data_IF_290727213677
#
_entry.id   IF_290727213677
#
_cell.length_a   1.000
_cell.length_b   1.000
_cell.length_c   1.000
_cell.angle_alpha   90.00
_cell.angle_beta   90.00
_cell.angle_gamma   90.00
#
_symmetry.space_group_name_H-M   'P 1'
#
loop_
_entity.id
_entity.type
_entity.pdbx_description
1 polymer ?
#
# COMPACT_ATOMS: atom_id res chain seq x y z
N UNK A 1 -23.99 -22.42 -58.76
CA UNK A 1 -24.59 -22.21 -57.92
C UNK A 1 -24.51 -22.91 -56.56
N UNK A 2 -24.09 -24.23 -56.33
CA UNK A 2 -24.05 -25.04 -55.41
C UNK A 2 -23.52 -24.04 -54.15
N UNK A 3 -21.93 -23.35 -54.49
CA UNK A 3 -20.66 -22.84 -53.90
C UNK A 3 -21.18 -21.62 -53.94
N UNK A 4 -21.82 -21.17 -54.29
CA UNK A 4 -22.45 -19.71 -53.80
C UNK A 4 -23.63 -19.91 -52.50
N UNK A 5 -23.96 -20.89 -52.60
CA UNK A 5 -25.31 -21.05 -51.43
C UNK A 5 -24.41 -21.54 -50.58
N UNK A 6 -23.63 -22.03 -50.59
CA UNK A 6 -22.77 -22.72 -48.90
C UNK A 6 -21.92 -21.61 -48.62
N UNK A 7 -21.43 -20.75 -49.28
CA UNK A 7 -20.52 -19.24 -48.66
C UNK A 7 -21.49 -18.55 -48.14
N UNK A 8 -22.89 -18.16 -48.83
CA UNK A 8 -24.16 -17.91 -48.20
C UNK A 8 -24.64 -17.99 -46.51
N UNK A 9 -24.81 -19.62 -46.45
CA UNK A 9 -24.53 -20.78 -45.65
C UNK A 9 -24.36 -20.10 -44.62
N UNK A 10 -22.98 -20.50 -44.80
CA UNK A 10 -21.78 -20.46 -43.72
C UNK A 10 -21.82 -18.54 -43.38
N UNK A 11 -21.88 -18.03 -43.94
CA UNK A 11 -21.82 -16.15 -43.51
C UNK A 11 -22.87 -15.90 -42.95
N UNK A 12 -24.14 -16.45 -42.97
CA UNK A 12 -25.25 -16.36 -42.48
C UNK A 12 -25.11 -17.27 -40.95
N UNK A 13 -24.29 -18.12 -40.63
CA UNK A 13 -23.88 -19.13 -39.54
C UNK A 13 -22.84 -18.13 -38.91
N UNK A 14 -21.56 -17.79 -39.72
CA UNK A 14 -21.45 -17.03 -38.78
C UNK A 14 -21.58 -15.85 -38.16
N UNK A 15 -22.83 -14.84 -38.68
CA UNK A 15 -23.23 -14.33 -38.43
C UNK A 15 -24.14 -14.16 -37.45
N UNK A 16 -25.08 -15.07 -37.32
CA UNK A 16 -26.02 -15.78 -35.79
C UNK A 16 -24.98 -15.74 -34.78
N UNK A 17 -24.06 -16.87 -35.38
CA UNK A 17 -23.11 -16.93 -33.79
C UNK A 17 -22.61 -15.68 -33.58
N UNK A 18 -21.82 -15.21 -34.06
CA UNK A 18 -21.34 -13.35 -33.48
C UNK A 18 -22.49 -12.77 -33.10
N UNK A 19 -23.75 -12.64 -33.41
CA UNK A 19 -24.83 -11.87 -32.90
C UNK A 19 -25.29 -12.49 -31.05
N UNK A 20 -25.55 -14.01 -31.62
CA UNK A 20 -25.47 -14.42 -30.28
C UNK A 20 -24.63 -14.26 -28.77
N UNK A 21 -23.00 -14.57 -29.57
CA UNK A 21 -21.67 -14.14 -28.42
C UNK A 21 -21.85 -13.00 -27.99
N UNK A 22 -22.38 -11.77 -28.44
CA UNK A 22 -22.36 -10.74 -28.18
C UNK A 22 -24.12 -10.14 -27.53
N UNK A 23 -24.60 -10.80 -27.19
CA UNK A 23 -25.95 -10.74 -26.87
C UNK A 23 -25.43 -10.30 -24.98
N UNK A 24 -26.03 -9.34 -24.89
CA UNK A 24 -26.05 -8.43 -23.51
C UNK A 24 -25.84 -9.50 -21.96
N UNK A 25 -26.82 -10.52 -22.57
CA UNK A 25 -26.83 -11.52 -20.94
C UNK A 25 -25.56 -12.58 -21.41
N UNK A 26 -25.02 -12.91 -22.94
CA UNK A 26 -24.10 -13.66 -23.01
C UNK A 26 -22.56 -12.95 -22.17
N UNK A 27 -22.28 -11.72 -22.67
CA UNK A 27 -21.76 -10.36 -22.42
C UNK A 27 -20.99 -10.41 -20.96
N UNK A 28 -22.27 -10.16 -20.22
CA UNK A 28 -22.48 -10.31 -18.89
C UNK A 28 -22.20 -12.09 -18.23
N UNK A 29 -22.28 -13.24 -18.95
CA UNK A 29 -22.26 -14.38 -18.22
C UNK A 29 -20.84 -14.31 -18.20
N UNK A 30 -20.35 -14.13 -19.38
CA UNK A 30 -18.70 -13.82 -19.62
C UNK A 30 -17.88 -12.94 -18.90
N UNK A 31 -18.31 -11.90 -18.25
CA UNK A 31 -18.15 -11.28 -17.29
C UNK A 31 -17.50 -11.53 -16.11
N UNK A 32 -19.21 -12.66 -15.74
CA UNK A 32 -18.84 -12.95 -14.28
C UNK A 32 -18.11 -14.68 -14.44
N UNK A 33 -17.89 -14.87 -15.60
CA UNK A 33 -16.38 -15.83 -15.37
C UNK A 33 -15.58 -15.75 -15.50
N UNK A 34 -15.32 -14.43 -15.81
CA UNK A 34 -13.76 -13.86 -15.68
C UNK A 34 -13.61 -13.13 -13.90
N UNK A 35 -14.82 -12.57 -13.85
CA UNK A 35 -14.62 -11.98 -12.30
C UNK A 35 -13.86 -13.55 -11.46
N UNK A 36 -15.06 -14.34 -11.21
CA UNK A 36 -14.81 -15.86 -10.70
C UNK A 36 -13.17 -16.51 -10.91
N UNK A 37 -12.67 -16.25 -12.01
CA UNK A 37 -11.23 -16.93 -12.49
C UNK A 37 -9.99 -15.71 -12.44
N UNK A 38 -10.49 -14.46 -11.15
CA UNK A 38 -9.90 -13.58 -10.55
C UNK A 38 -9.05 -12.16 -12.03
N UNK A 39 -9.69 -12.44 -12.91
CA UNK A 39 -9.21 -11.58 -14.39
C UNK A 39 -10.28 -10.65 -14.32
N UNK A 40 -9.84 -9.69 -12.89
CA UNK A 40 -10.72 -8.44 -12.93
C UNK A 40 -10.94 -6.98 -13.88
N UNK A 41 -9.40 -7.52 -14.76
CA UNK A 41 -8.95 -6.27 -15.59
C UNK A 41 -10.42 -6.87 -16.88
N UNK A 42 -10.47 -7.95 -17.41
CA UNK A 42 -11.31 -7.98 -18.42
C UNK A 42 -12.82 -8.37 -17.85
N UNK A 43 -12.99 -8.91 -16.96
CA UNK A 43 -14.00 -8.55 -16.03
C UNK A 43 -15.01 -7.25 -16.22
N UNK A 44 -14.01 -6.34 -16.03
CA UNK A 44 -14.19 -5.39 -15.39
C UNK A 44 -14.77 -4.19 -17.14
N UNK A 45 -14.05 -4.75 -17.87
CA UNK A 45 -14.37 -4.11 -19.32
C UNK A 45 -15.65 -4.72 -19.94
N UNK A 46 -15.63 -6.11 -19.69
CA UNK A 46 -16.92 -6.84 -20.02
C UNK A 46 -18.52 -6.34 -19.49
N UNK A 47 -17.74 -6.24 -17.90
CA UNK A 47 -19.23 -5.60 -17.33
C UNK A 47 -19.37 -4.09 -17.61
N UNK A 48 -18.53 -3.18 -18.06
CA UNK A 48 -19.00 -2.00 -18.66
C UNK A 48 -19.63 -2.17 -19.82
N UNK A 49 -19.40 -2.61 -20.84
CA UNK A 49 -19.71 -3.20 -22.56
C UNK A 49 -21.10 -3.70 -22.17
N UNK A 50 -21.52 -4.45 -20.78
CA UNK A 50 -22.74 -4.99 -21.18
C UNK A 50 -23.38 -3.18 -20.19
N UNK A 51 -23.52 -2.52 -19.52
CA UNK A 51 -23.72 -1.56 -18.95
C UNK A 51 -24.05 -0.13 -19.82
N UNK A 52 -22.90 -0.87 -21.12
CA UNK A 52 -23.87 0.66 -22.14
C UNK A 52 -25.42 0.07 -22.87
N UNK A 53 -25.44 -0.77 -22.52
CA UNK A 53 -26.97 -1.43 -23.23
C UNK A 53 -28.06 -1.22 -21.80
N UNK A 54 -27.54 -2.08 -20.87
CA UNK A 54 -28.75 -2.30 -19.92
C UNK A 54 -27.83 -1.89 -18.55
N UNK A 55 -28.66 -1.06 -17.58
CA UNK A 55 -28.33 -1.21 -16.30
C UNK A 55 -28.41 -1.69 -15.65
N UNK A 56 -27.82 -2.14 -14.66
CA UNK A 56 -27.71 -3.31 -13.30
C UNK A 56 -26.89 -2.76 -12.28
N UNK A 57 -27.95 -2.48 -10.97
CA UNK A 57 -26.93 -2.19 -10.05
C UNK A 57 -25.40 -3.30 -9.36
N UNK A 58 -26.19 -4.62 -9.76
CA UNK A 58 -25.26 -5.35 -9.37
C UNK A 58 -23.79 -5.47 -10.10
N UNK A 59 -24.11 -5.26 -11.29
CA UNK A 59 -23.18 -5.17 -12.52
C UNK A 59 -22.47 -3.86 -12.40
N UNK A 60 -22.68 -3.20 -11.90
CA UNK A 60 -22.21 -1.49 -11.60
C UNK A 60 -20.97 -2.15 -10.66
N UNK A 61 -22.25 -2.47 -9.11
CA UNK A 61 -21.03 -2.85 -7.56
C UNK A 61 -19.89 -4.12 -8.37
N UNK A 62 -19.99 -4.72 -9.55
CA UNK A 62 -18.90 -6.35 -9.85
C UNK A 62 -17.98 -5.36 -10.60
N UNK A 63 -17.95 -4.56 -11.11
CA UNK A 63 -17.32 -3.91 -12.45
C UNK A 63 -16.10 -2.71 -11.89
N UNK A 64 -17.10 -1.74 -10.12
CA UNK A 64 -16.09 -1.13 -9.78
C UNK A 64 -15.38 -1.96 -8.68
N UNK A 65 -16.29 -2.85 -7.58
CA UNK A 65 -15.25 -4.02 -7.61
C UNK A 65 -14.26 -4.45 -7.62
N UNK A 66 -14.48 -5.11 -8.94
CA UNK A 66 -13.34 -5.40 -9.92
C UNK A 66 -12.16 -4.71 -9.79
N UNK A 67 -12.13 -2.65 -10.37
CA UNK A 67 -11.51 -1.91 -10.26
C UNK A 67 -10.56 -1.97 -9.17
N UNK A 68 -11.28 -1.88 -7.90
CA UNK A 68 -10.74 -1.72 -6.53
C UNK A 68 -9.95 -3.44 -6.22
N UNK A 69 -10.22 -4.30 -6.89
CA UNK A 69 -9.26 -5.77 -6.73
C UNK A 69 -7.93 -5.48 -7.59
N UNK A 70 -7.96 -4.49 -8.65
CA UNK A 70 -6.61 -4.50 -9.24
C UNK A 70 -5.77 -2.78 -8.64
N UNK A 71 -6.22 -2.28 -7.83
CA UNK A 71 -5.52 -1.14 -6.67
C UNK A 71 -5.92 0.00 -8.08
N UNK A 72 -6.74 0.22 -8.91
CA UNK A 72 -7.18 1.31 -9.96
C UNK A 72 -8.23 2.37 -9.52
N UNK A 73 -7.80 2.73 -8.23
CA UNK A 73 -8.44 3.77 -7.37
C UNK A 73 -9.36 4.70 -8.11
N UNK A 74 -8.46 5.06 -8.96
CA UNK A 74 -8.69 6.37 -10.44
C UNK A 74 -10.15 6.27 -11.01
N UNK A 75 -10.15 4.90 -11.34
CA UNK A 75 -11.50 4.52 -12.18
C UNK A 75 -12.50 4.21 -11.06
N UNK A 76 -12.31 3.62 -10.08
CA UNK A 76 -13.24 3.54 -8.68
C UNK A 76 -13.84 4.69 -8.57
N UNK A 77 -13.41 5.94 -8.67
CA UNK A 77 -14.04 7.26 -8.77
C UNK A 77 -14.40 7.63 -9.58
N UNK A 78 -13.95 7.51 -11.27
CA UNK A 78 -14.57 7.68 -12.52
C UNK A 78 -16.06 7.40 -12.36
N UNK A 79 -16.52 6.38 -11.84
CA UNK A 79 -17.57 5.36 -11.38
C UNK A 79 -18.90 6.61 -11.23
N UNK A 80 -19.59 7.11 -11.76
CA UNK A 80 -20.87 7.67 -11.82
C UNK A 80 -21.85 7.39 -10.89
N UNK A 81 -21.88 7.23 -9.54
CA UNK A 81 -22.80 6.31 -8.64
C UNK A 81 -24.09 7.64 -8.38
N UNK A 82 -24.56 8.00 -9.84
CA UNK A 82 -25.46 8.87 -9.44
C UNK A 82 -27.07 8.34 -9.66
N UNK A 83 -27.20 7.03 -9.48
CA UNK A 83 -28.59 6.46 -9.71
C UNK A 83 -28.55 5.81 -8.16
N UNK A 84 -29.17 6.52 -7.48
CA UNK A 84 -30.62 6.18 -6.34
C UNK A 84 -30.04 5.20 -4.89
N UNK A 85 -30.70 6.25 -3.96
CA UNK A 85 -30.17 4.95 -2.99
C UNK A 85 -31.08 3.49 -2.87
N UNK A 86 -32.06 3.41 -4.03
CA UNK A 86 -33.08 2.40 -4.35
C UNK A 86 -31.56 0.66 -4.34
N UNK A 87 -30.64 1.67 -4.98
CA UNK A 87 -29.34 0.55 -5.31
C UNK A 87 -29.28 -0.67 -4.29
N UNK A 88 -28.93 -2.03 -4.50
CA UNK A 88 -28.86 -3.11 -3.26
C UNK A 88 -27.29 -2.24 -2.62
N UNK A 89 -26.39 -1.85 -3.05
CA UNK A 89 -24.87 -2.15 -3.38
C UNK A 89 -24.66 -0.88 -3.45
N UNK A 90 -25.97 0.19 -2.78
CA UNK A 90 -25.36 1.81 -2.89
C UNK A 90 -24.17 2.18 -1.45
N UNK A 91 -24.50 1.39 -0.60
CA UNK A 91 -23.14 1.71 0.45
C UNK A 91 -22.31 1.11 0.42
N UNK A 92 -22.07 0.05 -0.51
CA UNK A 92 -20.79 -0.51 -0.67
C UNK A 92 -20.24 0.11 -1.75
N UNK A 93 -20.70 0.43 -2.38
CA UNK A 93 -20.10 1.23 -3.83
C UNK A 93 -19.56 3.02 -2.91
N UNK A 94 -20.34 3.20 -2.28
CA UNK A 94 -19.87 4.39 -1.39
C UNK A 94 -18.14 4.05 -0.98
N UNK A 95 -18.70 3.25 0.25
CA UNK A 95 -17.82 2.97 0.96
C UNK A 95 -16.47 2.50 0.15
N UNK A 96 -16.24 1.46 -1.13
CA UNK A 96 -15.40 1.48 -1.93
C UNK A 96 -14.63 2.91 -2.16
N UNK A 97 -15.61 3.67 -2.80
CA UNK A 97 -14.94 5.38 -3.21
C UNK A 97 -14.12 5.82 -2.11
N UNK A 98 -14.80 5.71 -0.61
CA UNK A 98 -13.99 6.02 0.39
C UNK A 98 -12.86 5.45 0.90
N UNK A 99 -12.63 4.21 0.20
CA UNK A 99 -11.42 3.33 0.60
C UNK A 99 -10.33 3.91 -0.75
N UNK A 100 -11.19 4.29 -1.65
CA UNK A 100 -10.37 4.68 -2.86
C UNK A 100 -9.77 6.38 -2.70
N UNK A 101 -9.81 7.22 -2.31
CA UNK A 101 -9.72 8.39 -1.86
C UNK A 101 -8.98 8.30 -0.59
N UNK A 102 -9.06 7.69 0.15
CA UNK A 102 -8.30 6.98 1.34
C UNK A 102 -6.77 6.69 0.89
N UNK A 103 -6.73 5.57 -0.35
CA UNK A 103 -5.49 5.46 -0.79
C UNK A 103 -5.06 6.19 -1.92
N UNK A 104 -5.39 7.21 -2.78
CA UNK A 104 -4.83 8.68 -3.27
C UNK A 104 -4.84 9.27 -2.42
N UNK A 105 -4.66 9.72 -0.95
CA UNK A 105 -4.81 10.43 -0.31
C UNK A 105 -5.53 11.93 -0.50
N UNK A 106 -6.17 11.70 -1.34
CA UNK A 106 -7.71 12.81 -1.17
C UNK A 106 -8.18 12.86 -0.41
N UNK A 107 -7.85 13.47 0.86
CA UNK A 107 -8.34 13.84 1.75
C UNK A 107 -9.52 14.51 2.08
N UNK A 108 -9.49 15.33 0.89
CA UNK A 108 -10.65 16.83 1.01
C UNK A 108 -11.93 16.29 0.41
N UNK A 109 -12.05 14.96 -0.61
CA UNK A 109 -12.91 14.66 -1.00
C UNK A 109 -13.40 13.52 -0.35
N UNK A 110 -12.25 12.50 0.22
CA UNK A 110 -12.42 11.64 1.61
C UNK A 110 -13.47 11.94 2.46
N UNK A 111 -13.35 13.53 3.31
CA UNK A 111 -14.01 14.02 4.52
C UNK A 111 -15.67 14.55 3.48
N UNK A 112 -15.58 14.87 2.51
CA UNK A 112 -17.11 14.99 1.58
C UNK A 112 -17.58 13.83 1.74
N UNK A 113 -17.04 13.06 1.25
CA UNK A 113 -17.86 11.12 1.24
C UNK A 113 -18.05 10.62 2.35
N UNK A 114 -17.38 11.04 3.18
CA UNK A 114 -17.45 10.18 4.58
C UNK A 114 -18.77 11.37 5.57
N UNK A 115 -18.49 12.33 5.56
CA UNK A 115 -19.70 13.00 5.74
C UNK A 115 -21.34 12.57 5.19
N UNK A 116 -21.02 12.54 4.06
CA UNK A 116 -22.41 12.07 3.10
C UNK A 116 -22.70 10.68 3.84
N UNK A 117 -22.20 9.33 3.76
CA UNK A 117 -22.14 8.25 4.27
C UNK A 117 -22.73 8.34 5.72
N UNK A 118 -22.54 9.28 6.87
CA UNK A 118 -22.78 9.35 7.99
C UNK A 118 -24.06 9.98 8.00
N UNK A 119 -24.53 10.93 7.16
CA UNK A 119 -25.98 11.52 7.36
C UNK A 119 -26.85 10.54 6.35
N UNK A 120 -26.62 9.96 5.84
CA UNK A 120 -27.26 9.07 5.43
C UNK A 120 -28.04 7.66 6.34
N UNK A 121 -27.01 7.57 7.15
CA UNK A 121 -27.07 6.47 7.95
C UNK A 121 -27.02 4.79 7.26
N UNK A 122 -26.14 4.55 6.36
CA UNK A 122 -25.57 3.74 5.88
C UNK A 122 -24.57 2.61 6.85
N UNK A 123 -25.43 1.44 6.50
CA UNK A 123 -24.84 0.11 6.96
C UNK A 123 -23.64 -0.56 7.38
N UNK A 124 -22.32 0.78 6.51
CA UNK A 124 -21.00 0.83 6.38
C UNK A 124 -20.57 2.40 7.80
N UNK A 125 -21.57 2.71 8.32
CA UNK A 125 -20.77 3.76 9.15
C UNK A 125 -19.92 3.02 9.80
N UNK A 126 -19.77 2.12 10.72
CA UNK A 126 -18.99 1.89 11.70
C UNK A 126 -17.72 1.56 10.62
N UNK A 127 -17.73 0.66 9.78
CA UNK A 127 -16.31 0.47 8.77
C UNK A 127 -15.91 2.21 8.11
N UNK A 128 -16.46 3.02 7.87
CA UNK A 128 -16.34 4.25 7.38
C UNK A 128 -16.16 4.90 8.42
N UNK A 129 -15.86 4.93 9.74
CA UNK A 129 -15.69 5.38 10.91
C UNK A 129 -14.09 4.87 11.58
N UNK A 130 -14.14 3.27 11.31
CA UNK A 130 -12.72 2.99 11.41
C UNK A 130 -12.03 3.76 10.25
N UNK A 131 -11.94 3.94 9.17
CA UNK A 131 -11.29 4.41 8.34
C UNK A 131 -11.01 6.03 8.14
N UNK A 132 -12.54 6.60 8.74
CA UNK A 132 -12.00 8.17 9.21
C UNK A 132 -10.42 8.22 10.35
N UNK A 133 -10.91 7.24 11.57
CA UNK A 133 -9.54 7.41 12.25
C UNK A 133 -8.13 7.31 12.03
N UNK A 134 -8.48 6.28 10.71
CA UNK A 134 -7.30 6.38 9.77
C UNK A 134 -6.19 7.75 9.45
N UNK A 135 -7.21 8.29 8.83
CA UNK A 135 -6.69 9.93 8.42
C UNK A 135 -6.85 10.40 9.42
N UNK A 136 -6.70 10.40 10.74
CA UNK A 136 -6.48 11.34 11.36
C UNK A 136 -5.09 11.14 12.09
N UNK A 137 -4.44 9.69 11.68
CA UNK A 137 -3.38 8.74 11.83
C UNK A 137 -2.34 9.51 10.46
N UNK A 138 -2.98 9.61 9.79
CA UNK A 138 -1.99 9.95 8.33
C UNK A 138 -1.79 11.10 8.40
N UNK A 139 -2.59 12.01 8.83
CA UNK A 139 -3.04 13.83 8.88
C UNK A 139 -2.17 14.25 9.86
N UNK A 140 -1.74 15.37 9.28
CA UNK A 140 -0.77 16.24 11.07
C UNK A 140 -2.19 16.72 11.67
N UNK A 141 -3.02 16.13 12.57
CA UNK A 141 -4.48 16.62 12.69
C UNK A 141 -4.18 15.91 14.40
N UNK A 142 -5.09 16.61 15.27
CA UNK A 142 -4.66 16.56 17.29
C UNK A 142 -6.01 15.65 17.28
N UNK A 143 -5.70 14.30 17.74
CA UNK A 143 -7.10 13.94 18.77
C UNK A 143 -6.39 12.87 19.60
N UNK A 144 -7.28 12.79 20.73
CA UNK A 144 -6.92 12.20 21.84
C UNK A 144 -6.99 10.38 21.37
N UNK A 145 -6.47 9.76 21.89
CA UNK A 145 -6.40 7.83 22.13
C UNK A 145 -7.36 7.73 22.32
N UNK A 146 -8.27 7.83 23.09
CA UNK A 146 -9.77 7.32 23.29
C UNK A 146 -10.66 7.89 21.98
N UNK A 147 -10.79 8.60 21.40
CA UNK A 147 -11.08 9.60 20.00
C UNK A 147 -11.09 8.21 18.68
N UNK A 148 -9.52 8.31 18.93
CA UNK A 148 -9.02 7.48 17.84
C UNK A 148 -9.21 5.69 18.15
N UNK A 149 -9.45 5.39 19.07
CA UNK A 149 -9.76 3.71 19.16
C UNK A 149 -10.92 3.66 19.39
N UNK A 150 -12.03 4.58 19.32
CA UNK A 150 -13.06 3.95 20.02
C UNK A 150 -13.85 3.06 18.99
N UNK A 151 -13.81 3.62 17.09
CA UNK A 151 -14.32 2.78 16.86
C UNK A 151 -14.13 1.22 16.56
N UNK A 152 -13.59 0.71 17.14
CA UNK A 152 -12.34 -0.62 17.22
C UNK A 152 -12.48 -1.47 17.97
N UNK A 153 -12.69 -2.37 17.65
CA UNK A 153 -12.65 -3.68 19.13
C UNK A 153 -11.43 -4.04 19.61
N UNK A 154 -12.33 -5.00 20.96
CA UNK A 154 -10.74 -5.24 21.60
C UNK A 154 -9.69 -6.05 21.27
N UNK A 155 -9.26 -6.47 20.37
CA UNK A 155 -7.95 -7.00 19.67
C UNK A 155 -7.52 -6.27 18.33
N UNK A 156 -8.25 -5.27 18.03
CA UNK A 156 -7.87 -4.07 17.21
C UNK A 156 -7.12 -3.03 17.90
N UNK A 157 -7.97 -2.70 19.16
CA UNK A 157 -7.53 -1.19 19.71
C UNK A 157 -6.33 -1.58 20.35
N UNK A 158 -5.51 -2.71 20.76
CA UNK A 158 -4.15 -2.48 21.14
C UNK A 158 -3.18 -2.35 19.98
N UNK A 159 -3.43 -2.54 18.47
CA UNK A 159 -2.74 -2.19 17.12
C UNK A 159 -2.91 -1.22 16.94
N UNK A 160 -4.00 -0.44 17.06
CA UNK A 160 -4.32 1.41 16.75
C UNK A 160 -3.69 2.21 18.46
N UNK A 161 -3.97 1.67 19.21
CA UNK A 161 -2.77 2.27 20.03
C UNK A 161 -1.60 2.55 19.96
N UNK A 162 -0.93 1.23 19.29
CA UNK A 162 0.62 1.01 19.26
C UNK A 162 0.73 2.22 17.86
N UNK A 163 -0.71 2.25 17.03
CA UNK A 163 -0.17 3.65 15.70
C UNK A 163 -0.35 4.62 16.57
N UNK A 164 -0.86 5.32 17.43
CA UNK A 164 -1.15 5.93 17.66
C UNK A 164 0.06 6.37 18.72
N UNK A 165 0.59 5.75 19.70
CA UNK A 165 1.35 6.31 20.43
C UNK A 165 2.92 6.07 19.63
N UNK A 166 3.22 5.07 18.46
CA UNK A 166 4.17 5.62 17.32
C UNK A 166 4.07 6.73 16.76
N UNK A 167 2.50 7.71 16.62
CA UNK A 167 2.91 9.10 15.92
C UNK A 167 3.03 9.92 17.10
N UNK A 168 2.76 9.94 18.58
CA UNK A 168 2.83 10.72 19.23
C UNK A 168 4.25 10.96 19.71
N UNK A 169 4.44 9.89 19.69
CA UNK A 169 6.22 9.66 20.00
C UNK A 169 7.04 8.86 18.78
N UNK A 170 7.01 9.34 17.89
CA UNK A 170 8.10 8.90 16.60
C UNK A 170 10.08 8.39 17.45
N UNK A 171 10.18 7.65 17.40
CA UNK A 171 11.45 6.84 17.86
C UNK A 171 12.53 7.51 17.08
N UNK A 172 12.41 8.94 16.92
CA UNK A 172 14.04 9.22 16.13
C UNK A 172 15.24 9.24 16.73
N UNK A 173 16.36 8.76 16.22
CA UNK A 173 17.61 7.92 16.39
C UNK A 173 18.25 9.55 16.58
N UNK A 174 19.11 9.71 18.06
CA UNK A 174 20.18 11.02 17.62
C UNK A 174 21.64 10.79 16.85
N UNK A 175 21.76 11.49 15.40
CA UNK A 175 22.57 11.45 14.89
C UNK A 175 24.41 11.39 15.80
N UNK A 176 24.15 12.27 16.49
CA UNK A 176 25.29 13.04 17.64
C UNK A 176 25.76 11.39 18.39
N UNK A 177 24.59 10.67 18.81
CA UNK A 177 25.03 9.63 19.95
C UNK A 177 25.21 8.30 19.12
N UNK A 178 25.19 8.46 17.47
CA UNK A 178 25.39 7.12 16.38
C UNK A 178 26.88 7.84 16.20
N UNK A 179 27.45 8.90 16.20
CA UNK A 179 28.75 8.91 15.77
C UNK A 179 29.59 8.89 17.01
N UNK A 180 29.11 9.05 18.71
CA UNK A 180 29.70 8.84 19.40
C UNK A 180 29.71 7.47 19.61
N UNK A 181 28.87 6.71 19.57
CA UNK A 181 29.46 5.00 19.75
C UNK A 181 30.04 5.00 18.86
N UNK A 182 30.11 5.16 17.42
CA UNK A 182 31.07 4.70 16.17
C UNK A 182 32.86 4.78 16.50
N UNK A 183 32.43 6.01 17.29
CA UNK A 183 33.93 6.65 17.78
C UNK A 183 34.69 5.93 18.73
N UNK A 184 33.61 4.61 19.64
CA UNK A 184 34.13 3.64 20.60
C UNK A 184 34.27 2.43 19.76
N UNK A 185 33.26 2.05 18.63
CA UNK A 185 33.20 0.73 18.25
C UNK A 185 32.89 0.60 16.81
N UNK A 186 33.64 1.16 15.83
CA UNK A 186 33.46 1.14 14.70
C UNK A 186 32.45 0.32 14.31
N UNK A 187 31.30 1.22 13.36
CA UNK A 187 29.71 0.38 13.00
C UNK A 187 28.88 0.34 13.87
N UNK A 188 29.12 0.70 15.38
CA UNK A 188 28.05 0.67 16.63
C UNK A 188 27.35 1.55 16.28
N UNK A 189 27.32 2.79 15.44
CA UNK A 189 26.42 3.91 15.38
C UNK A 189 25.38 3.29 14.13
N UNK A 190 25.81 2.99 13.19
CA UNK A 190 25.05 1.75 12.51
C UNK A 190 23.91 0.99 13.35
N UNK A 191 24.49 0.06 13.78
CA UNK A 191 23.80 -0.60 14.34
C UNK A 191 22.66 -0.37 15.26
N UNK A 192 22.73 1.39 15.97
CA UNK A 192 21.80 1.98 16.52
C UNK A 192 20.88 2.36 16.10
N UNK A 193 21.66 2.42 14.63
CA UNK A 193 20.66 3.36 13.63
C UNK A 193 19.88 2.11 12.62
N UNK A 194 19.46 0.95 13.38
CA UNK A 194 18.81 -0.45 12.47
C UNK A 194 19.61 -0.96 11.45
N UNK A 195 20.97 -0.72 11.38
CA UNK A 195 21.44 -0.88 10.10
C UNK A 195 22.89 -2.00 10.06
N UNK A 196 22.28 -3.15 10.85
CA UNK A 196 23.38 -3.81 11.17
C UNK A 196 24.38 -4.63 10.32
N UNK A 197 23.64 -4.81 8.76
CA UNK A 197 24.69 -4.57 8.30
C UNK A 197 25.98 -4.40 7.96
N UNK A 198 25.66 -2.98 7.70
CA UNK A 198 26.35 -2.13 7.56
C UNK A 198 27.31 -1.75 8.92
N UNK A 199 26.95 -1.81 10.06
CA UNK A 199 27.39 -1.76 11.43
C UNK A 199 28.64 -2.94 11.05
N UNK A 200 28.09 -4.09 10.82
CA UNK A 200 29.27 -5.30 11.08
C UNK A 200 30.68 -5.30 10.02
N UNK A 201 29.97 -4.38 9.01
CA UNK A 201 31.10 -4.35 7.70
C UNK A 201 31.76 -3.28 7.81
N UNK A 202 31.59 -2.25 8.75
CA UNK A 202 31.89 -1.23 9.38
C UNK A 202 33.24 -1.65 10.18
N UNK A 203 32.78 -2.49 11.17
CA UNK A 203 33.64 -3.05 12.57
C UNK A 203 34.92 -3.84 11.30
N UNK A 204 34.28 -4.94 10.89
CA UNK A 204 35.55 -6.16 10.05
C UNK A 204 36.16 -5.31 9.35
N UNK A 205 35.43 -3.98 8.30
CA UNK A 205 36.48 -3.35 7.65
C UNK A 205 37.80 -2.73 8.45
N UNK A 206 37.30 -1.82 9.23
CA UNK A 206 38.62 -0.67 10.10
C UNK A 206 39.47 -1.87 11.17
N UNK A 207 38.72 -3.20 11.53
CA UNK A 207 39.82 -3.60 11.84
C UNK A 207 40.66 -4.56 11.71
N UNK A 208 40.76 -4.95 9.85
CA UNK A 208 41.24 -5.87 9.36
C UNK A 208 42.58 -4.75 8.87
N UNK A 209 42.18 -3.63 8.36
CA UNK A 209 43.13 -2.42 8.25
C UNK A 209 44.02 -1.89 9.52
N UNK A 210 43.16 -1.93 10.40
CA UNK A 210 43.92 -1.62 11.87
C UNK A 210 44.89 -2.85 12.57
N UNK A 211 44.33 -4.04 12.16
CA UNK A 211 45.62 -5.51 12.34
C UNK A 211 46.54 -5.50 11.34
N UNK A 212 46.26 -4.86 10.14
CA UNK A 212 47.33 -5.51 9.18
C UNK A 212 48.46 -3.36 9.10
N UNK A 213 48.20 -2.88 9.76
CA UNK A 213 48.66 -1.81 10.11
C UNK A 213 49.24 -1.94 11.45
N UNK A 214 49.50 -2.63 12.46
CA UNK A 214 49.89 -3.32 13.64
C UNK A 214 50.59 -3.86 13.14
N UNK A 215 50.54 -5.26 12.82
CA UNK A 215 51.56 -5.87 12.21
C UNK A 215 52.83 -5.54 11.32
N UNK A 216 52.04 -4.98 10.54
CA UNK A 216 53.42 -4.40 9.56
C UNK A 216 54.33 -2.99 10.60
N UNK A 217 53.93 -2.69 11.10
CA UNK A 217 54.97 -1.35 12.12
C UNK A 217 55.64 -2.51 13.04
N UNK A 218 54.95 -3.61 13.52
CA UNK A 218 55.66 -4.53 14.66
C UNK A 218 56.91 -5.23 13.71
N UNK A 219 56.51 -5.38 12.38
CA UNK A 219 57.79 -6.61 11.69
C UNK A 219 58.44 -5.06 10.62
N UNK A 220 58.48 -4.18 11.28
CA UNK A 220 59.20 -2.78 10.96
C UNK A 220 59.18 -2.29 9.46
N UNK A 221 58.16 -2.82 8.55
CA UNK A 221 57.38 -2.27 7.24
C UNK A 221 56.59 -0.96 6.98
N UNK A 222 57.50 -0.39 7.56
CA UNK A 222 57.31 1.54 7.98
C UNK A 222 56.30 1.83 6.81
N UNK A 223 56.47 1.77 5.21
CA UNK A 223 55.84 2.25 4.37
C UNK A 223 54.70 1.67 4.21
N UNK A 224 53.94 0.43 4.52
CA UNK A 224 53.16 -0.70 4.25
C UNK A 224 51.86 -0.16 6.14
N UNK A 225 52.70 -0.17 6.99
CA UNK A 225 52.66 0.43 8.39
C UNK A 225 51.64 2.10 7.72
N UNK A 226 52.20 2.61 7.64
CA UNK A 226 51.16 3.93 7.29
C UNK A 226 50.54 3.93 6.23
N UNK A 227 50.22 3.45 5.21
CA UNK A 227 49.14 2.64 4.64
C UNK A 227 48.25 2.54 4.86
N UNK A 228 48.25 1.30 5.35
CA UNK A 228 47.40 0.48 6.53
C UNK A 228 46.84 1.40 7.54
N UNK A 229 47.71 2.10 8.05
CA UNK A 229 47.06 3.04 9.11
C UNK A 229 46.68 4.71 8.54
N UNK A 230 46.90 4.87 7.05
CA UNK A 230 46.09 5.54 6.62
C UNK A 230 44.74 5.17 6.46
N UNK A 231 44.18 4.06 5.64
CA UNK A 231 43.34 3.29 5.58
C UNK A 231 42.33 3.17 6.84
N UNK A 232 42.84 2.48 7.79
CA UNK A 232 42.28 2.54 9.09
C UNK A 232 41.55 3.44 9.85
N UNK A 233 42.47 4.79 9.08
CA UNK A 233 41.83 5.83 9.85
C UNK A 233 41.04 6.92 8.91
N UNK A 234 41.02 6.24 7.51
CA UNK A 234 40.16 6.68 6.72
C UNK A 234 38.42 5.66 7.07
N UNK A 235 38.93 4.79 6.71
CA UNK A 235 37.69 4.07 7.55
C UNK A 235 37.40 4.29 9.14
N UNK A 236 37.75 4.92 9.75
CA UNK A 236 37.41 5.06 11.24
C UNK A 236 36.78 6.37 11.07
N UNK A 237 37.11 7.49 10.90
CA UNK A 237 36.54 8.70 10.54
C UNK A 237 35.35 8.40 9.41
N UNK A 238 35.33 8.03 8.52
CA UNK A 238 33.92 7.50 7.68
C UNK A 238 33.05 7.11 8.41
N UNK A 239 33.50 5.41 9.15
CA UNK A 239 32.72 5.27 9.95
C UNK A 239 31.84 6.14 10.74
N UNK A 240 32.44 7.23 11.53
CA UNK A 240 31.68 8.13 12.70
C UNK A 240 30.65 8.89 11.90
N UNK A 241 31.01 9.41 10.72
CA UNK A 241 30.31 10.31 9.75
C UNK A 241 29.11 9.65 9.22
N UNK A 242 29.68 8.72 8.75
CA UNK A 242 28.53 7.49 8.00
C UNK A 242 27.50 7.11 9.08
N UNK A 243 27.61 7.14 10.48
CA UNK A 243 26.85 6.82 11.60
C UNK A 243 25.64 7.63 11.85
N UNK A 244 26.05 9.05 11.96
CA UNK A 244 25.44 10.28 11.96
C UNK A 244 24.18 10.17 11.10
N UNK A 245 25.03 9.90 10.25
CA UNK A 245 23.90 10.18 8.41
C UNK A 245 23.29 8.87 8.50
N UNK A 246 23.56 7.73 8.76
CA UNK A 246 22.50 6.46 9.02
C UNK A 246 21.57 6.96 10.03
N UNK A 247 21.63 7.97 11.34
CA UNK A 247 20.21 8.00 11.82
C UNK A 247 20.04 9.15 11.41
N UNK A 248 20.60 10.10 10.79
CA UNK A 248 19.58 10.86 10.07
C UNK A 248 18.55 10.13 8.70
N UNK A 249 18.88 9.87 7.80
CA UNK A 249 18.52 8.38 6.73
C UNK A 249 17.57 7.93 7.59
N UNK A 250 17.66 7.04 8.94
CA UNK A 250 16.66 6.47 9.63
C UNK A 250 15.50 7.74 10.07
N UNK A 251 15.63 8.53 10.84
CA UNK A 251 14.83 9.62 10.75
C UNK A 251 13.89 10.09 9.66
N UNK A 252 14.62 10.36 8.72
CA UNK A 252 13.89 11.20 7.64
C UNK A 252 13.07 9.72 6.98
N UNK A 253 13.22 8.55 7.28
CA UNK A 253 12.15 7.48 6.93
C UNK A 253 11.01 7.37 7.85
N UNK A 254 11.53 7.66 9.06
CA UNK A 254 10.20 7.54 10.12
C UNK A 254 9.15 7.73 9.91
N UNK A 255 8.29 8.68 9.11
CA UNK A 255 6.86 9.10 9.18
C UNK A 255 6.31 8.23 7.43
N UNK A 256 7.36 8.34 6.31
CA UNK A 256 7.12 7.48 5.48
C UNK A 256 6.63 5.79 5.98
N UNK A 257 7.76 5.16 6.74
CA UNK A 257 7.45 3.60 7.34
C UNK A 257 6.34 3.92 8.24
N UNK A 258 5.82 5.09 8.40
CA UNK A 258 4.73 4.93 9.66
C UNK A 258 3.43 5.06 8.63
N UNK A 259 3.11 5.65 7.66
CA UNK A 259 1.94 5.71 6.74
C UNK A 259 1.99 4.42 5.87
N UNK A 260 2.88 3.80 5.42
CA UNK A 260 3.17 2.24 4.90
C UNK A 260 3.14 1.23 5.82
N UNK A 261 3.19 1.40 7.07
CA UNK A 261 2.81 -0.08 7.62
C UNK A 261 1.38 0.59 8.08
N UNK A 262 0.52 1.68 8.29
CA UNK A 262 -1.15 1.05 7.99
C UNK A 262 -1.41 1.00 7.06
N UNK A 263 -1.10 1.28 5.87
CA UNK A 263 -1.55 1.10 4.55
C UNK A 263 -1.91 -0.51 4.41
N UNK A 264 -0.06 -1.32 5.15
CA UNK A 264 -0.32 -3.06 5.18
C UNK A 264 -1.25 -3.48 6.16
N UNK A 265 -1.49 -2.88 6.69
CA UNK A 265 -2.50 -3.22 7.65
C UNK A 265 -3.14 -2.76 7.25
N UNK A 266 -4.17 -1.63 7.03
CA UNK A 266 -5.56 -1.76 6.37
C UNK A 266 -5.66 -3.20 5.14
N UNK A 267 -4.50 -2.92 4.43
CA UNK A 267 -4.72 -4.08 3.43
C UNK A 267 -4.98 -5.54 3.80
N UNK A 268 -4.37 -6.17 5.01
CA UNK A 268 -4.42 -7.03 5.66
C UNK A 268 -5.85 -7.30 6.21
N UNK A 269 -6.76 -5.80 6.42
CA UNK A 269 -7.49 -5.96 7.00
C UNK A 269 -9.04 -6.10 5.88
N UNK A 270 -8.52 -5.68 4.58
CA UNK A 270 -9.33 -5.60 3.43
C UNK A 270 -9.88 -4.17 3.47
N UNK A 271 -9.58 -3.39 3.81
CA UNK A 271 -9.73 -2.08 4.45
C UNK A 271 -11.28 -1.86 4.90
N UNK A 272 -11.76 -2.99 5.74
CA UNK A 272 -13.03 -3.28 6.19
C UNK A 272 -13.60 -3.68 5.47
N UNK A 273 -13.73 -3.65 4.35
CA UNK A 273 -14.67 -4.01 2.96
C UNK A 273 -15.46 -5.56 3.54
N UNK A 274 -16.40 -5.51 3.55
CA UNK A 274 -17.36 -6.79 3.59
C UNK A 274 -17.12 -7.89 2.26
N UNK A 275 -16.99 -9.23 2.66
CA UNK A 275 -17.01 -9.94 1.67
C UNK A 275 -18.17 -10.46 0.89
N UNK A 276 -17.94 -10.38 -0.74
CA UNK A 276 -19.15 -10.67 -1.24
C UNK A 276 -18.70 -11.77 -2.61
N UNK A 277 -19.49 -12.75 -2.19
CA UNK A 277 -19.45 -14.04 -2.71
C UNK A 277 -20.58 -13.97 -4.08
N UNK A 278 -19.93 -13.89 -5.20
CA UNK A 278 -20.71 -13.76 -6.93
C UNK A 278 -20.41 -15.22 -7.12
N UNK A 279 -19.92 -16.25 -6.98
CA UNK A 279 -19.17 -17.37 -7.67
C UNK A 279 -19.62 -18.32 -7.07
N UNK A 280 -20.83 -18.40 -6.51
CA UNK A 280 -21.58 -19.41 -5.97
C UNK A 280 -23.06 -20.10 -7.14
#
# INVERSE_FOLDING_TARGET
MKIISILFFCYSLSFAQSQLFNSPQEVKKFADYLYCEFDYLRAAEEYQKFLRTDKNDTVIFKSVLSYYMMDRFSDVLNFSVSSSRNFVFYDDTQFLKLISLFRLNMFNEFDTTAALIKMIGSKLETNSEKLIRFTFLMRDSISSKGFIVSPFDETEKTTIEKFYDRKQNPHYKSPLLAAVFSSIIPGSGKVYADKLGDGIFAFLTTGVFTFLAYDNFKADHKFRGWLFGGLAGLFYAGNIYGSAAAAQIFNAGVQFNFQNDIQIYLTKKKHYLPEYDFCN
#
